data_IF_484293127898
#
_entry.id   IF_484293127898
#
_cell.length_a   1.000
_cell.length_b   1.000
_cell.length_c   1.000
_cell.angle_alpha   90.00
_cell.angle_beta   90.00
_cell.angle_gamma   90.00
#
_symmetry.space_group_name_H-M   'P 1'
#
loop_
_entity.id
_entity.type
_entity.pdbx_description
1 polymer ?
#
# COMPACT_ATOMS: atom_id res chain seq x y z
N UNK A 1 -12.17 -20.69 9.61
CA UNK A 1 -11.22 -21.35 8.54
C UNK A 1 -10.12 -21.43 8.43
N UNK A 2 -9.90 -22.55 7.73
CA UNK A 2 -8.20 -22.77 6.97
C UNK A 2 -7.77 -22.19 6.53
N UNK A 3 -6.25 -21.89 6.32
CA UNK A 3 -5.52 -21.15 5.11
C UNK A 3 -6.07 -21.70 3.74
N UNK A 4 -6.14 -22.66 3.48
CA UNK A 4 -6.75 -23.02 1.89
C UNK A 4 -8.31 -22.79 1.94
N UNK A 5 -8.81 -22.49 2.70
CA UNK A 5 -10.14 -22.35 2.58
C UNK A 5 -10.38 -20.59 2.30
N UNK A 6 -9.47 -20.16 2.89
CA UNK A 6 -9.23 -18.15 2.83
C UNK A 6 -9.06 -18.42 1.18
N UNK A 7 -7.99 -19.02 1.29
CA UNK A 7 -7.35 -18.90 -0.97
C UNK A 7 -7.88 -19.26 -1.46
N UNK A 8 -9.00 -20.47 -1.74
CA UNK A 8 -10.23 -21.04 -2.15
C UNK A 8 -11.38 -19.82 -2.76
N UNK A 9 -11.79 -19.02 -1.64
CA UNK A 9 -12.41 -18.36 -1.41
C UNK A 9 -12.36 -16.89 -1.64
N UNK A 10 -11.14 -16.27 -1.86
CA UNK A 10 -10.01 -15.10 -2.08
C UNK A 10 -10.02 -15.47 -4.07
N UNK A 11 -10.06 -16.33 -4.39
CA UNK A 11 -10.07 -16.42 -6.00
C UNK A 11 -11.35 -16.73 -6.29
N UNK A 12 -12.18 -17.41 -5.66
CA UNK A 12 -13.84 -17.13 -6.56
C UNK A 12 -14.38 -16.13 -6.41
N UNK A 13 -13.67 -15.08 -5.64
CA UNK A 13 -14.45 -13.99 -5.70
C UNK A 13 -14.13 -13.33 -6.40
N UNK A 14 -12.35 -13.32 -6.36
CA UNK A 14 -12.05 -12.48 -7.76
C UNK A 14 -12.76 -13.05 -9.26
N UNK A 15 -12.81 -14.03 -9.37
CA UNK A 15 -13.24 -14.79 -10.66
C UNK A 15 -14.76 -13.76 -10.61
N UNK A 16 -15.33 -14.38 -9.42
CA UNK A 16 -16.91 -14.10 -9.72
C UNK A 16 -17.29 -12.60 -10.06
N UNK A 17 -16.69 -11.58 -9.20
CA UNK A 17 -17.05 -10.13 -8.88
C UNK A 17 -16.09 -9.21 -9.58
N UNK A 18 -14.88 -9.55 -10.26
CA UNK A 18 -14.52 -8.77 -11.11
C UNK A 18 -13.21 -7.62 -10.16
N UNK A 19 -12.70 -8.37 -8.90
CA UNK A 19 -12.02 -7.54 -8.21
C UNK A 19 -10.87 -6.93 -9.05
N UNK A 20 -10.41 -5.55 -8.52
CA UNK A 20 -9.58 -4.59 -8.72
C UNK A 20 -8.10 -5.12 -7.82
N UNK A 21 -8.44 -5.36 -7.17
CA UNK A 21 -7.29 -5.45 -5.48
C UNK A 21 -8.10 -5.93 -4.67
N UNK A 22 -6.86 -7.02 -3.92
CA UNK A 22 -7.16 -7.48 -2.62
C UNK A 22 -6.88 -6.73 -1.37
N UNK A 23 -7.76 -6.10 -0.55
CA UNK A 23 -7.61 -5.06 0.24
C UNK A 23 -9.03 -4.64 0.86
N UNK A 24 -9.23 -3.98 1.78
CA UNK A 24 -7.56 -3.64 2.91
C UNK A 24 -7.39 -5.26 3.85
N UNK A 25 -6.27 -5.40 3.56
CA UNK A 25 -6.13 -6.45 4.40
C UNK A 25 -4.91 -6.19 5.83
N UNK A 26 -5.69 -6.66 6.86
CA UNK A 26 -4.85 -5.55 8.20
C UNK A 26 -4.75 -6.26 9.19
N UNK A 27 -3.42 -5.60 10.18
CA UNK A 27 -3.15 -6.59 10.92
C UNK A 27 -2.87 -5.19 12.23
N UNK A 28 -2.87 -5.23 13.57
CA UNK A 28 -2.52 -4.50 14.54
C UNK A 28 -0.98 -4.26 14.78
N UNK A 29 -0.25 -3.68 15.28
CA UNK A 29 1.29 -3.98 15.84
C UNK A 29 1.62 -5.06 16.01
N UNK A 30 1.48 -5.87 16.26
CA UNK A 30 1.69 -7.37 17.08
C UNK A 30 1.19 -8.32 16.04
N UNK A 31 1.26 -9.04 15.00
CA UNK A 31 1.04 -9.64 13.44
C UNK A 31 0.66 -11.02 14.87
N UNK A 32 -1.01 -10.95 14.91
CA UNK A 32 -1.40 -12.58 15.82
C UNK A 32 -1.83 -13.87 14.63
N UNK A 33 -1.40 -15.10 15.45
CA UNK A 33 -1.60 -16.27 14.13
C UNK A 33 -2.58 -16.35 12.96
N UNK A 34 -3.61 -15.56 13.68
CA UNK A 34 -4.90 -15.60 12.68
C UNK A 34 -5.15 -14.43 11.58
N UNK A 35 -4.12 -13.14 11.85
CA UNK A 35 -3.71 -11.78 10.92
C UNK A 35 -2.37 -12.74 10.32
N UNK A 36 -1.79 -13.25 10.73
CA UNK A 36 -0.90 -14.05 9.46
C UNK A 36 -1.25 -15.13 8.86
N UNK A 37 -1.96 -15.59 9.20
CA UNK A 37 -3.06 -16.94 8.21
C UNK A 37 -3.36 -16.20 7.31
N UNK A 38 -4.24 -15.00 7.29
CA UNK A 38 -4.96 -14.40 6.46
C UNK A 38 -4.26 -13.93 5.23
N UNK A 39 -2.63 -13.54 5.79
CA UNK A 39 -1.93 -13.02 4.84
C UNK A 39 -1.38 -13.64 3.89
N UNK A 40 -0.92 -14.72 4.61
CA UNK A 40 -0.18 -15.86 3.48
C UNK A 40 -1.00 -16.21 2.75
N UNK A 41 -2.73 -16.24 3.10
CA UNK A 41 -3.90 -16.82 1.74
C UNK A 41 -3.92 -15.75 0.99
N UNK A 42 -3.60 -14.49 1.62
CA UNK A 42 -3.97 -13.52 0.07
C UNK A 42 -2.60 -13.52 -0.70
N UNK A 43 -1.20 -13.78 -0.24
CA UNK A 43 -0.39 -13.77 -0.90
C UNK A 43 -0.63 -15.24 -1.82
N UNK A 44 -0.99 -16.30 -1.17
CA UNK A 44 -1.36 -17.64 -2.47
C UNK A 44 -2.17 -17.02 -2.96
N UNK A 45 -3.38 -16.05 -2.90
CA UNK A 45 -4.38 -15.86 -3.55
C UNK A 45 -4.20 -14.85 -4.73
N UNK A 46 -3.41 -13.65 -4.66
CA UNK A 46 -2.26 -13.08 -5.45
C UNK A 46 -1.54 -13.87 -6.48
N UNK A 47 -0.82 -14.82 -6.15
CA UNK A 47 0.21 -15.82 -7.00
C UNK A 47 -0.64 -16.68 -8.05
N UNK A 48 -2.21 -16.86 -7.42
CA UNK A 48 -3.16 -17.34 -8.33
C UNK A 48 -3.95 -16.55 -9.43
N UNK A 49 -3.97 -15.28 -8.90
CA UNK A 49 -4.78 -14.14 -9.75
C UNK A 49 -4.07 -13.07 -10.42
N UNK A 50 -2.62 -12.69 -9.59
CA UNK A 50 -2.02 -11.72 -9.80
C UNK A 50 -2.45 -10.61 -9.65
N UNK A 51 -3.58 -10.36 -8.80
CA UNK A 51 -4.37 -9.25 -8.33
C UNK A 51 -3.64 -8.30 -7.07
N UNK A 52 -3.51 -6.97 -7.21
CA UNK A 52 -2.53 -6.86 -6.60
C UNK A 52 -3.55 -6.77 -4.73
N UNK A 53 -2.07 -6.03 -3.75
CA UNK A 53 -2.42 -6.29 -2.53
C UNK A 53 -2.58 -5.01 -1.84
N UNK A 54 -2.91 -3.85 -1.31
CA UNK A 54 -3.59 -3.32 -0.47
C UNK A 54 -3.44 -3.56 1.25
N UNK A 55 -3.03 -3.12 1.88
CA UNK A 55 -2.52 -3.49 3.54
C UNK A 55 -3.39 -2.55 4.24
N UNK A 56 -3.94 -2.74 5.67
CA UNK A 56 -4.04 -2.49 6.51
C UNK A 56 -3.03 -2.38 7.94
N UNK A 57 -2.35 -0.76 8.15
CA UNK A 57 -1.01 -1.64 9.15
C UNK A 57 -1.85 -0.39 10.20
N UNK A 58 -1.73 -1.09 11.30
CA UNK A 58 -2.27 -0.38 12.73
C UNK A 58 -1.48 0.31 13.20
N UNK A 59 -2.25 1.69 14.33
CA UNK A 59 -1.03 2.42 14.32
C UNK A 59 -0.04 2.06 15.42
N UNK A 60 1.01 2.23 15.59
CA UNK A 60 1.43 3.31 15.10
C UNK A 60 2.23 3.02 13.70
N UNK A 61 2.05 1.76 12.98
CA UNK A 61 2.94 1.19 11.90
C UNK A 61 3.80 0.28 12.24
N UNK A 62 4.10 -0.47 13.16
CA UNK A 62 5.49 -1.49 13.72
C UNK A 62 5.52 -2.45 13.17
N UNK A 63 4.12 -2.92 12.59
CA UNK A 63 4.01 -3.89 11.48
C UNK A 63 4.30 -4.17 10.12
N UNK A 64 4.83 -2.94 9.87
CA UNK A 64 4.52 -2.84 8.54
C UNK A 64 5.70 -3.39 7.61
N UNK A 65 6.76 -3.62 8.53
CA UNK A 65 7.79 -4.63 7.25
C UNK A 65 7.44 -6.00 7.58
N UNK A 66 7.12 -6.56 8.44
CA UNK A 66 6.42 -8.14 8.50
C UNK A 66 5.45 -8.76 7.89
N UNK A 67 4.55 -7.17 7.48
CA UNK A 67 3.36 -7.75 6.90
C UNK A 67 4.26 -7.99 5.14
N UNK A 68 5.12 -7.06 5.04
CA UNK A 68 5.34 -7.22 4.07
C UNK A 68 6.58 -8.77 3.58
N UNK A 69 7.50 -9.27 4.88
CA UNK A 69 7.77 -9.92 5.21
C UNK A 69 7.33 -11.63 4.91
N UNK A 70 5.66 -11.75 5.65
CA UNK A 70 5.00 -12.52 5.20
C UNK A 70 4.25 -12.74 3.61
N UNK A 71 4.00 -11.88 2.88
CA UNK A 71 3.35 -11.70 1.47
C UNK A 71 4.98 -12.37 0.59
N UNK A 72 6.31 -11.66 0.86
CA UNK A 72 7.12 -12.27 -0.34
C UNK A 72 7.30 -13.70 -0.05
N UNK A 73 7.52 -14.10 1.51
CA UNK A 73 7.73 -15.39 1.88
C UNK A 73 6.21 -16.28 1.31
N UNK A 74 4.93 -15.79 1.07
CA UNK A 74 3.84 -16.47 0.72
C UNK A 74 4.16 -16.01 -1.49
N UNK A 75 5.05 -16.02 -1.78
CA UNK A 75 5.76 -15.75 -3.08
C UNK A 75 5.05 -14.70 -4.18
N UNK A 76 4.78 -13.29 -3.06
CA UNK A 76 4.28 -12.13 -3.56
C UNK A 76 5.23 -11.37 -4.15
N UNK A 77 5.04 -10.44 -5.73
CA UNK A 77 6.07 -9.59 -6.00
C UNK A 77 6.00 -8.16 -5.04
N UNK A 78 6.43 -7.99 -4.37
CA UNK A 78 6.70 -6.53 -3.89
C UNK A 78 5.95 -5.25 -4.57
N UNK A 79 6.67 -4.82 -5.91
CA UNK A 79 5.44 -4.24 -6.79
C UNK A 79 4.21 -4.16 -6.79
N UNK A 80 3.61 -5.08 -6.46
CA UNK A 80 1.86 -5.56 -6.35
C UNK A 80 1.60 -5.26 -4.65
N UNK A 81 2.35 -4.65 -3.88
CA UNK A 81 1.87 -4.56 -2.67
C UNK A 81 1.68 -2.85 -1.99
N UNK A 82 1.44 -2.63 -1.24
CA UNK A 82 1.08 -1.02 -1.28
C UNK A 82 0.58 -1.79 0.41
N UNK A 83 1.85 -0.77 1.24
CA UNK A 83 1.42 -0.74 3.18
C UNK A 83 0.81 0.20 3.06
N UNK A 84 -0.16 0.59 3.31
CA UNK A 84 -1.35 1.37 3.56
C UNK A 84 -0.85 1.67 5.31
N UNK A 85 -1.57 3.21 5.28
CA UNK A 85 -1.15 4.07 7.13
C UNK A 85 -0.16 4.03 7.24
N UNK A 86 1.07 4.37 6.27
CA UNK A 86 2.16 4.70 6.85
C UNK A 86 2.39 6.00 6.88
N UNK A 87 1.96 6.94 7.21
CA UNK A 87 1.45 8.95 7.43
C UNK A 87 1.23 8.57 9.04
N UNK A 88 1.15 7.49 9.73
CA UNK A 88 1.32 7.42 11.25
C UNK A 88 2.11 7.33 11.72
N UNK A 89 3.24 6.37 10.82
CA UNK A 89 4.45 6.05 11.35
C UNK A 89 5.49 6.89 11.66
N UNK A 90 5.93 7.17 12.91
CA UNK A 90 7.21 8.04 12.67
C UNK A 90 8.44 7.82 13.13
N UNK A 91 9.56 7.67 12.29
CA UNK A 91 10.56 7.08 12.71
C UNK A 91 11.62 7.65 12.05
N UNK A 92 13.23 7.41 12.78
CA UNK A 92 13.89 8.13 12.53
C UNK A 92 14.37 8.11 11.21
N UNK A 93 14.73 9.38 10.12
CA UNK A 93 15.00 9.37 8.34
C UNK A 93 14.17 8.50 7.72
N UNK A 94 12.45 8.29 8.33
CA UNK A 94 11.84 7.62 7.18
C UNK A 94 11.98 5.96 7.13
N UNK A 95 13.02 5.47 8.09
CA UNK A 95 13.72 4.22 7.34
C UNK A 95 12.56 2.73 7.28
N UNK A 96 11.85 2.91 7.86
CA UNK A 96 10.92 1.64 7.51
C UNK A 96 10.02 1.81 6.29
N UNK A 97 9.95 3.40 5.81
CA UNK A 97 9.46 3.75 4.60
C UNK A 97 10.02 3.39 3.07
N UNK A 98 11.57 3.76 3.56
CA UNK A 98 12.80 3.81 2.45
C UNK A 98 12.90 2.34 2.05
N UNK A 99 12.39 1.89 3.31
CA UNK A 99 13.37 0.15 3.43
C UNK A 99 11.86 -0.62 2.40
N UNK A 100 10.45 -0.19 2.80
CA UNK A 100 9.09 -0.96 1.62
C UNK A 100 9.79 -0.23 0.10
N UNK A 101 9.96 0.99 0.16
CA UNK A 101 10.55 1.24 -1.59
C UNK A 101 11.44 0.86 -1.97
N UNK A 102 12.59 0.54 -1.52
CA UNK A 102 13.72 -0.42 -1.94
C UNK A 102 13.78 -1.98 -2.07
N UNK A 103 12.33 -2.66 -1.16
CA UNK A 103 12.03 -3.88 -1.54
C UNK A 103 11.01 -3.43 -2.65
N UNK A 104 10.41 -2.95 -3.32
CA UNK A 104 9.67 -2.41 -4.02
C UNK A 104 8.16 -2.58 -4.26
N UNK A 105 8.15 -2.20 -2.99
CA UNK A 105 6.92 -2.09 -2.38
C UNK A 105 6.37 -0.73 -2.80
N UNK A 106 4.81 -0.44 -2.66
CA UNK A 106 4.69 1.45 -2.60
C UNK A 106 4.01 1.26 -0.74
N UNK A 107 4.41 2.56 -0.42
CA UNK A 107 4.09 2.92 0.84
C UNK A 107 3.16 3.95 0.57
N UNK A 108 1.68 3.53 1.38
CA UNK A 108 0.30 4.28 1.44
C UNK A 108 0.32 5.63 2.59
N UNK A 109 -0.01 6.86 1.87
CA UNK A 109 -0.70 8.12 3.31
C UNK A 109 -1.54 8.31 2.56
N UNK A 110 -2.39 8.04 3.93
CA UNK A 110 -3.71 8.65 3.58
C UNK A 110 -3.96 9.99 5.02
N UNK A 111 -5.28 9.49 5.52
CA UNK A 111 -5.97 11.06 6.44
C UNK A 111 -5.74 12.05 6.72
N UNK A 112 -5.09 13.06 5.10
CA UNK A 112 -4.81 14.24 5.21
C UNK A 112 -5.59 15.12 4.85
N UNK A 113 -5.39 16.52 4.64
CA UNK A 113 -5.86 17.79 4.90
C UNK A 113 -6.32 17.67 6.33
N UNK A 114 -5.66 17.54 7.40
CA UNK A 114 -5.87 17.74 8.73
C UNK A 114 -4.71 18.02 9.02
N UNK A 115 -4.81 17.62 10.68
CA UNK A 115 -3.84 17.45 11.79
C UNK A 115 -2.72 16.85 11.64
N UNK A 116 -2.45 15.36 11.10
CA UNK A 116 -1.72 15.04 10.15
C UNK A 116 -1.01 15.22 9.23
N UNK A 117 -0.92 16.45 8.62
CA UNK A 117 -0.29 17.42 7.11
C UNK A 117 0.89 17.22 8.11
N UNK A 118 1.35 18.46 9.13
CA UNK A 118 2.45 18.53 9.87
C UNK A 118 3.42 17.47 9.96
N UNK A 119 2.91 16.57 9.74
CA UNK A 119 3.72 15.14 10.01
C UNK A 119 4.07 14.46 8.59
N UNK A 120 3.25 14.26 7.96
CA UNK A 120 3.40 14.01 7.02
C UNK A 120 3.91 14.39 5.72
N UNK A 121 3.92 16.05 5.61
CA UNK A 121 4.43 16.92 4.70
C UNK A 121 5.76 16.19 4.92
N UNK A 122 6.67 16.62 5.58
CA UNK A 122 7.87 16.20 5.76
C UNK A 122 8.61 14.87 5.58
N UNK A 123 7.78 13.93 5.53
CA UNK A 123 7.81 12.01 5.63
C UNK A 123 7.89 12.35 4.17
N UNK A 124 6.78 12.69 3.24
CA UNK A 124 6.67 12.39 2.01
C UNK A 124 7.99 13.43 1.20
N UNK A 125 8.46 14.81 1.62
CA UNK A 125 9.54 15.56 1.29
C UNK A 125 10.79 14.26 0.89
N UNK A 126 11.37 13.95 2.23
CA UNK A 126 12.04 13.02 2.49
C UNK A 126 12.16 12.02 2.02
N UNK A 127 10.64 11.21 1.51
CA UNK A 127 10.75 10.31 0.32
C UNK A 127 11.40 10.91 -1.04
N UNK A 128 10.71 11.78 -1.56
CA UNK A 128 10.68 11.90 -3.07
C UNK A 128 11.92 12.71 -2.78
N UNK A 129 13.01 13.05 -2.23
CA UNK A 129 14.80 13.81 -2.26
C UNK A 129 15.42 12.52 -1.70
N UNK A 130 14.83 11.47 -1.82
CA UNK A 130 15.85 10.26 -1.61
C UNK A 130 15.28 9.13 -2.30
N UNK A 131 14.19 10.06 -3.72
CA UNK A 131 14.62 9.16 -5.08
C UNK A 131 13.15 8.33 -5.49
N UNK A 132 12.48 7.99 -4.13
CA UNK A 132 10.86 6.92 -3.93
C UNK A 132 9.84 7.41 -4.36
N UNK A 133 9.81 8.77 -5.32
CA UNK A 133 8.38 9.16 -5.18
C UNK A 133 7.51 8.03 -6.24
N UNK A 134 8.16 7.09 -6.91
CA UNK A 134 7.51 6.41 -7.31
C UNK A 134 6.80 5.25 -7.31
N UNK A 135 6.70 5.33 -5.47
CA UNK A 135 6.71 3.94 -4.46
C UNK A 135 5.43 5.14 -3.65
N UNK A 136 5.29 6.27 -4.13
CA UNK A 136 4.37 6.75 -3.26
C UNK A 136 2.87 6.92 -3.66
N UNK A 137 1.73 6.34 -2.63
CA UNK A 137 0.49 6.52 -2.94
C UNK A 137 -0.11 7.54 -1.88
N UNK A 138 -1.11 8.16 -2.49
CA UNK A 138 -2.48 9.15 -1.56
C UNK A 138 -3.75 8.37 -1.57
N UNK A 139 -4.24 8.68 -0.61
CA UNK A 139 -5.58 8.14 -0.37
C UNK A 139 -5.97 9.00 0.58
N UNK A 140 -7.74 9.09 0.65
CA UNK A 140 -8.44 10.11 1.31
C UNK A 140 -8.61 9.05 2.90
N UNK A 141 -9.09 7.72 2.51
CA UNK A 141 -9.47 7.08 3.92
C UNK A 141 -9.97 8.32 5.06
N UNK A 142 -11.39 8.46 4.30
CA UNK A 142 -12.18 9.34 4.71
C UNK A 142 -13.55 8.83 5.12
N UNK A 143 -14.58 8.66 5.58
CA UNK A 143 -16.43 9.28 5.58
C UNK A 143 -16.89 10.45 5.10
N UNK A 144 -16.03 11.66 5.00
CA UNK A 144 -16.40 12.69 4.75
C UNK A 144 -14.90 13.18 4.04
N UNK A 145 -15.18 14.50 3.00
CA UNK A 145 -13.91 15.59 2.89
C UNK A 145 -13.21 14.41 1.80
N UNK A 146 -13.24 13.47 0.88
CA UNK A 146 -12.99 12.69 0.05
C UNK A 146 -11.50 13.69 -1.02
N UNK A 147 -11.90 15.04 -1.01
CA UNK A 147 -11.47 15.94 -2.09
C UNK A 147 -10.09 16.50 -1.13
N UNK A 148 -10.03 16.58 0.22
CA UNK A 148 -8.84 16.82 1.37
C UNK A 148 -7.91 16.94 0.30
N UNK A 149 -7.20 15.24 -0.04
CA UNK A 149 -5.88 15.56 -0.51
C UNK A 149 -5.42 15.62 -1.44
N UNK A 150 -6.72 16.54 -2.38
CA UNK A 150 -6.29 16.87 -3.41
C UNK A 150 -6.39 18.36 -3.31
N UNK A 151 -7.63 18.73 -2.47
CA UNK A 151 -7.21 20.47 -2.58
C UNK A 151 -6.37 21.56 -0.84
N UNK A 152 -6.07 20.33 -0.64
CA UNK A 152 -5.25 20.46 1.16
C UNK A 152 -3.85 20.38 1.23
N UNK A 153 -3.76 18.94 1.12
CA UNK A 153 -2.55 18.35 1.08
C UNK A 153 -1.70 18.75 0.07
N UNK A 154 -1.84 18.52 -1.24
CA UNK A 154 -1.23 18.59 -2.59
C UNK A 154 -0.72 20.17 -2.46
N UNK A 155 -1.67 21.00 -2.17
CA UNK A 155 -1.08 22.62 -2.63
C UNK A 155 -0.23 23.11 -1.15
N UNK A 156 -0.14 22.01 0.12
CA UNK A 156 0.76 22.14 1.15
C UNK A 156 2.16 21.65 0.51
N UNK A 157 2.14 19.87 0.20
CA UNK A 157 3.43 19.67 -0.55
C UNK A 157 3.82 20.14 -1.91
N UNK A 158 3.15 21.18 -2.33
CA UNK A 158 3.82 21.87 -3.40
C UNK A 158 4.32 23.05 -2.84
N UNK A 159 3.95 24.07 -1.69
CA UNK A 159 4.04 25.11 -0.64
C UNK A 159 5.18 24.71 -0.51
N UNK A 160 5.51 23.73 -0.11
CA UNK A 160 7.03 22.70 0.52
C UNK A 160 7.55 22.21 -0.43
N UNK A 161 7.82 22.47 -1.34
CA UNK A 161 9.08 22.06 -2.28
C UNK A 161 8.57 21.48 -3.60
N UNK A 162 7.71 20.38 -3.48
CA UNK A 162 7.13 19.66 -4.11
C UNK A 162 6.49 20.03 -5.67
N UNK A 163 7.42 19.48 -6.46
CA UNK A 163 6.92 20.06 -8.10
C UNK A 163 6.08 19.35 -8.82
N UNK A 164 5.06 20.03 -9.41
CA UNK A 164 3.80 19.13 -10.51
C UNK A 164 4.14 18.00 -11.27
N UNK A 165 5.06 17.79 -11.75
CA UNK A 165 5.77 16.49 -12.20
C UNK A 165 5.62 15.11 -10.99
N UNK A 166 6.25 15.27 -9.67
CA UNK A 166 6.35 14.47 -8.80
C UNK A 166 4.86 14.23 -8.42
N UNK A 167 4.46 15.34 -8.28
CA UNK A 167 2.76 15.26 -7.84
C UNK A 167 1.94 14.84 -8.68
N UNK A 168 2.23 14.68 -10.00
CA UNK A 168 1.09 13.69 -11.19
C UNK A 168 1.63 12.11 -11.04
N UNK A 169 2.72 12.17 -11.15
CA UNK A 169 3.61 10.40 -10.86
C UNK A 169 2.33 10.11 -9.56
N UNK A 170 2.58 10.58 -7.94
CA UNK A 170 2.31 9.98 -6.92
C UNK A 170 0.89 10.08 -7.44
N UNK A 171 -0.24 11.15 -7.90
CA UNK A 171 -1.71 10.52 -8.14
C UNK A 171 -2.22 10.02 -8.94
N UNK A 172 -1.05 9.70 -10.74
CA UNK A 172 -1.75 9.21 -11.62
C UNK A 172 -1.00 8.34 -11.95
N UNK A 173 0.29 8.12 -12.42
CA UNK A 173 1.12 7.06 -12.98
C UNK A 173 1.46 6.22 -11.97
N UNK A 174 1.48 6.27 -10.60
CA UNK A 174 2.02 4.66 -8.95
C UNK A 174 0.63 4.39 -9.14
N UNK A 175 -0.73 4.95 -9.30
CA UNK A 175 -1.82 4.37 -9.11
C UNK A 175 -2.29 3.56 -10.21
N UNK A 176 -2.32 4.67 -11.52
CA UNK A 176 -2.49 3.23 -12.70
C UNK A 176 -1.55 2.21 -13.01
N UNK A 177 -0.43 2.34 -12.62
CA UNK A 177 0.70 1.06 -12.77
C UNK A 177 0.25 0.19 -11.71
N UNK A 178 -0.19 0.31 -10.53
CA UNK A 178 -0.36 -0.44 -9.29
C UNK A 178 -2.15 -1.08 -9.66
N UNK A 179 -2.96 -0.40 -9.57
CA UNK A 179 -4.18 -0.99 -10.24
C UNK A 179 -4.27 -1.85 -11.95
N UNK A 180 -3.00 -1.51 -12.47
CA UNK A 180 -3.40 -1.88 -14.02
C UNK A 180 -3.65 -3.59 -13.96
N UNK A 181 -4.77 -3.86 -14.55
CA UNK A 181 -5.15 -5.07 -14.83
C UNK A 181 -4.07 -5.84 -16.02
N UNK A 182 -3.21 -7.06 -15.11
CA UNK A 182 -2.31 -8.05 -15.48
C UNK A 182 -2.73 -8.99 -15.51
N UNK A 183 -2.92 -9.53 -16.50
CA UNK A 183 -3.54 -10.87 -16.51
C UNK A 183 -2.33 -12.04 -16.83
N UNK A 184 -3.03 -13.20 -15.85
CA UNK A 184 -1.85 -14.65 -15.58
C UNK A 184 -1.32 -14.75 -16.66
N UNK A 185 -0.12 -14.68 -16.94
CA UNK A 185 0.66 -15.28 -18.09
C UNK A 185 0.18 -17.02 -18.05
N UNK A 186 -0.69 -17.20 -19.30
CA UNK A 186 -0.75 -18.93 -19.63
C UNK A 186 0.29 -19.30 -19.11
N UNK A 187 0.37 -20.71 -18.27
CA UNK A 187 1.45 -21.64 -18.22
C UNK A 187 1.57 -22.28 -19.78
N UNK A 188 2.73 -22.23 -20.16
CA UNK A 188 3.50 -22.75 -21.44
C UNK A 188 3.30 -24.14 -21.16
N UNK A 189 2.09 -24.67 -21.65
CA UNK A 189 2.35 -26.48 -21.52
C UNK A 189 3.67 -27.19 -22.22
#
# INVERSE_FOLDING_TARGET
MTEDQIVQALIKQADDDSLGVYGEIGSWDEITADERKVFRAVGKAHVATNLPIFTHTGIPGKSALEQLDILEDAGVNPNRVIIGHLGNLVDTNVYVHKTICRRGAFVGFDRQGGGNDAQQVPMVLALIDAGFADHLMFSSDASSGYSKTMTVFLPRLKAAGANDQVLHQIMVDNPRRFLAFVPKRARKK
#
